data_IF_767934923725
#
_entry.id   IF_767934923725
#
_cell.length_a   1.000
_cell.length_b   1.000
_cell.length_c   1.000
_cell.angle_alpha   90.00
_cell.angle_beta   90.00
_cell.angle_gamma   90.00
#
_symmetry.space_group_name_H-M   'P 1'
#
loop_
_entity.id
_entity.type
_entity.pdbx_description
1 polymer ?
#
# COMPACT_ATOMS: atom_id res chain seq x y z
N UNK A 1 25.00 -18.75 22.09
CA UNK A 1 25.10 -18.92 23.81
C UNK A 1 24.02 -17.62 24.27
N UNK A 2 23.28 -16.86 23.80
CA UNK A 2 22.54 -16.13 24.54
C UNK A 2 21.27 -16.08 25.15
N UNK A 3 20.68 -17.31 24.90
CA UNK A 3 18.89 -17.70 25.29
C UNK A 3 19.39 -18.32 27.21
N UNK A 4 19.90 -19.01 27.51
CA UNK A 4 20.31 -19.75 28.72
C UNK A 4 19.74 -18.64 30.12
N UNK A 5 19.89 -17.60 29.89
CA UNK A 5 20.12 -17.01 31.29
C UNK A 5 19.04 -15.92 31.36
N UNK A 6 18.10 -15.74 30.09
CA UNK A 6 16.47 -14.60 30.36
C UNK A 6 15.72 -16.54 30.76
N UNK A 7 15.82 -17.54 30.41
CA UNK A 7 14.84 -18.90 30.47
C UNK A 7 15.59 -18.79 32.04
N UNK A 8 16.12 -18.88 32.53
CA UNK A 8 16.50 -19.22 34.04
C UNK A 8 16.15 -17.99 34.88
N UNK A 9 16.00 -16.45 34.60
CA UNK A 9 15.20 -15.23 34.92
C UNK A 9 13.93 -15.86 35.56
N UNK A 10 13.17 -15.90 33.96
CA UNK A 10 12.03 -16.55 34.00
C UNK A 10 11.26 -17.78 35.17
N UNK A 11 12.36 -18.74 34.31
CA UNK A 11 11.74 -20.14 35.28
C UNK A 11 12.19 -19.53 36.99
N UNK A 12 12.84 -18.57 37.43
CA UNK A 12 13.15 -18.08 38.60
C UNK A 12 12.02 -17.14 39.03
N UNK A 13 11.10 -16.69 38.73
CA UNK A 13 10.30 -15.80 38.83
C UNK A 13 9.12 -16.48 38.77
N UNK A 14 8.61 -17.42 38.20
CA UNK A 14 7.56 -18.08 37.63
C UNK A 14 7.29 -19.04 39.07
N UNK A 15 8.50 -19.46 39.54
CA UNK A 15 8.67 -20.46 40.75
C UNK A 15 8.48 -19.54 42.00
N UNK A 16 9.03 -18.72 42.21
CA UNK A 16 8.65 -17.37 43.24
C UNK A 16 6.80 -16.90 42.83
N UNK A 17 6.26 -17.06 41.81
CA UNK A 17 4.88 -16.53 41.71
C UNK A 17 4.00 -17.96 42.14
N UNK A 18 4.40 -18.80 41.68
CA UNK A 18 3.62 -20.14 42.38
C UNK A 18 3.68 -20.54 43.79
N UNK A 19 4.65 -20.13 44.42
CA UNK A 19 5.28 -20.01 45.72
C UNK A 19 3.80 -18.98 46.69
N UNK A 20 3.62 -17.93 45.90
CA UNK A 20 2.34 -17.20 46.28
C UNK A 20 1.04 -17.28 45.43
N UNK A 21 1.04 -17.67 44.72
CA UNK A 21 -0.43 -17.63 43.99
C UNK A 21 -0.35 -18.41 42.53
N UNK A 22 -0.26 -20.23 43.06
CA UNK A 22 -0.20 -20.62 41.73
C UNK A 22 -1.31 -20.58 40.27
N UNK A 23 -2.20 -19.42 40.44
CA UNK A 23 -3.08 -18.98 39.45
C UNK A 23 -2.44 -17.74 38.65
N UNK A 24 -1.57 -17.31 39.50
CA UNK A 24 -1.03 -16.39 38.56
C UNK A 24 0.15 -16.58 38.03
N UNK A 25 0.79 -17.78 38.61
CA UNK A 25 2.19 -18.14 38.01
C UNK A 25 1.61 -19.43 36.50
N UNK A 26 0.38 -20.08 36.74
CA UNK A 26 -0.06 -20.37 35.54
C UNK A 26 0.20 -18.98 34.32
N UNK A 27 -1.07 -18.29 35.05
CA UNK A 27 -1.48 -17.33 33.78
C UNK A 27 -0.20 -16.48 33.45
N UNK A 28 0.77 -16.02 34.30
CA UNK A 28 2.33 -15.64 33.76
C UNK A 28 2.95 -16.69 33.08
N UNK A 29 3.04 -17.84 33.33
CA UNK A 29 3.25 -18.88 32.31
C UNK A 29 2.44 -18.96 30.85
N UNK A 30 1.25 -18.88 30.87
CA UNK A 30 0.71 -18.73 29.29
C UNK A 30 1.02 -17.61 28.53
N UNK A 31 0.95 -16.40 29.51
CA UNK A 31 1.29 -15.19 28.29
C UNK A 31 2.77 -15.19 28.62
N UNK A 32 3.51 -15.67 28.72
CA UNK A 32 4.98 -15.71 28.28
C UNK A 32 5.46 -16.46 27.44
N UNK A 33 4.61 -17.53 27.61
CA UNK A 33 5.18 -18.84 26.50
C UNK A 33 4.08 -18.63 24.88
N UNK A 34 3.51 -17.62 24.70
CA UNK A 34 2.79 -16.67 24.28
C UNK A 34 3.77 -15.54 23.57
N UNK A 35 4.58 -14.55 24.62
CA UNK A 35 4.87 -14.13 23.89
C UNK A 35 6.03 -14.26 23.19
N UNK A 36 6.94 -15.66 24.04
CA UNK A 36 8.59 -15.72 23.10
C UNK A 36 7.68 -16.38 22.28
N UNK A 37 6.59 -17.14 21.59
CA UNK A 37 6.46 -17.69 20.36
C UNK A 37 6.54 -16.51 19.38
N UNK A 38 6.08 -15.40 19.94
CA UNK A 38 6.16 -14.17 18.35
C UNK A 38 7.14 -13.02 18.43
N UNK A 39 8.68 -13.38 19.89
CA UNK A 39 9.76 -12.80 20.17
C UNK A 39 10.64 -13.60 19.52
N UNK A 40 11.29 -12.13 18.86
CA UNK A 40 13.18 -12.67 17.96
C UNK A 40 13.73 -13.58 19.21
N UNK A 41 14.48 -14.41 18.80
CA UNK A 41 15.24 -15.34 19.72
C UNK A 41 16.51 -14.24 20.81
N UNK A 42 16.39 -13.18 20.79
CA UNK A 42 17.07 -12.32 21.46
C UNK A 42 16.18 -11.79 22.47
N UNK A 43 15.09 -12.24 22.57
CA UNK A 43 14.01 -11.74 23.84
C UNK A 43 12.71 -10.47 23.36
N UNK A 44 11.69 -10.47 24.33
CA UNK A 44 10.61 -9.32 24.08
C UNK A 44 11.44 -8.28 23.89
N UNK A 45 10.39 -7.95 22.86
CA UNK A 45 10.37 -6.15 21.68
C UNK A 45 9.43 -5.71 21.99
N UNK A 46 8.69 -4.43 22.51
CA UNK A 46 7.39 -3.18 22.54
C UNK A 46 6.71 -4.13 21.58
N UNK A 47 6.88 -3.81 19.90
CA UNK A 47 6.32 -4.58 18.78
C UNK A 47 5.85 -5.96 19.18
N UNK A 48 6.88 -7.20 19.67
CA UNK A 48 6.40 -8.54 20.08
C UNK A 48 5.47 -8.42 20.97
N UNK A 49 5.65 -7.76 22.52
CA UNK A 49 4.57 -7.66 23.27
C UNK A 49 3.22 -7.58 22.72
N UNK A 50 3.16 -6.01 22.25
CA UNK A 50 1.87 -5.50 21.56
C UNK A 50 1.56 -6.13 20.60
N UNK A 51 1.75 -7.06 19.78
CA UNK A 51 1.38 -8.35 18.53
C UNK A 51 1.08 -9.23 19.99
N UNK A 52 1.65 -9.70 20.39
CA UNK A 52 0.82 -11.15 21.36
C UNK A 52 -0.34 -10.06 22.40
N UNK A 53 -0.20 -9.25 22.51
CA UNK A 53 -1.43 -8.85 23.67
C UNK A 53 -2.31 -8.22 22.74
N UNK A 54 -2.15 -7.99 21.89
CA UNK A 54 -3.67 -7.04 21.57
C UNK A 54 -3.77 -8.12 20.18
N UNK A 55 -3.44 -9.16 19.15
CA UNK A 55 -3.22 -10.04 18.64
C UNK A 55 -3.85 -11.29 18.90
N UNK A 56 -2.76 -11.45 19.25
CA UNK A 56 -2.79 -13.28 19.63
C UNK A 56 -3.75 -13.69 20.56
N UNK A 57 -3.80 -12.91 21.88
CA UNK A 57 -3.98 -13.14 23.37
C UNK A 57 -6.01 -13.24 23.22
N UNK A 58 -6.47 -12.04 22.67
CA UNK A 58 -7.73 -12.24 21.83
C UNK A 58 -8.27 -13.55 21.11
N UNK A 59 -7.47 -14.58 20.97
CA UNK A 59 -7.63 -15.62 20.32
C UNK A 59 -7.13 -17.13 21.15
N UNK A 60 -5.49 -16.62 21.67
CA UNK A 60 -5.52 -17.74 22.74
C UNK A 60 -6.19 -17.98 24.02
N UNK A 61 -6.96 -17.05 24.47
CA UNK A 61 -7.81 -16.88 25.64
C UNK A 61 -8.97 -17.58 25.92
N UNK A 62 -9.45 -18.24 26.53
CA UNK A 62 -11.44 -18.62 26.60
C UNK A 62 -12.22 -17.58 27.22
N UNK A 63 -11.76 -16.28 26.32
CA UNK A 63 -12.89 -14.83 26.88
C UNK A 63 -12.45 -14.09 27.24
N UNK A 64 -12.77 -12.63 27.11
CA UNK A 64 -12.07 -11.76 27.33
C UNK A 64 -11.70 -11.43 28.99
N UNK A 65 -12.44 -11.93 29.58
CA UNK A 65 -12.11 -11.59 31.24
C UNK A 65 -10.62 -12.89 31.44
N UNK A 66 -9.95 -14.01 30.83
CA UNK A 66 -9.42 -14.59 30.83
C UNK A 66 -8.23 -14.13 30.43
N UNK A 67 -8.49 -13.38 29.39
CA UNK A 67 -7.44 -12.31 28.34
C UNK A 67 -6.86 -11.44 29.06
N UNK A 68 -7.77 -10.61 29.89
CA UNK A 68 -7.08 -9.90 30.61
C UNK A 68 -6.28 -10.11 31.90
N UNK A 69 -6.38 -10.84 33.04
CA UNK A 69 -5.82 -11.71 33.66
C UNK A 69 -4.68 -12.10 33.58
N UNK A 70 -4.47 -12.84 32.26
CA UNK A 70 -3.43 -13.33 31.36
C UNK A 70 -2.43 -12.20 30.99
N UNK A 71 -2.87 -11.36 30.85
CA UNK A 71 -2.45 -9.79 29.97
C UNK A 71 -1.50 -9.11 31.77
N UNK A 72 -2.35 -9.24 32.47
CA UNK A 72 -1.57 -8.71 33.88
C UNK A 72 -0.79 -9.49 34.72
N UNK A 73 -1.49 -10.66 33.98
CA UNK A 73 -0.21 -12.13 34.76
C UNK A 73 1.12 -11.67 34.25
N UNK A 74 1.16 -11.72 32.51
CA UNK A 74 2.36 -11.18 31.79
C UNK A 74 2.83 -10.22 32.82
N UNK A 75 2.30 -8.92 32.89
CA UNK A 75 2.68 -7.80 32.90
C UNK A 75 3.58 -7.91 34.26
N UNK A 76 3.24 -8.27 35.55
CA UNK A 76 3.83 -8.75 36.40
C UNK A 76 4.75 -9.32 36.67
N UNK A 77 4.86 -10.34 35.72
CA UNK A 77 6.15 -11.53 35.34
C UNK A 77 7.16 -10.52 35.00
N UNK A 78 6.86 -9.23 33.59
CA UNK A 78 8.05 -8.40 33.11
C UNK A 78 8.35 -7.21 33.90
N UNK A 79 7.34 -6.77 34.91
CA UNK A 79 8.38 -6.10 36.16
C UNK A 79 9.18 -6.71 36.70
N UNK A 80 9.28 -7.99 37.05
CA UNK A 80 10.01 -8.39 37.94
C UNK A 80 11.51 -8.69 37.14
N UNK A 81 11.25 -8.73 35.46
CA UNK A 81 12.28 -9.31 35.12
C UNK A 81 12.85 -7.65 34.61
N UNK A 82 12.70 -6.82 35.37
CA UNK A 82 13.16 -5.32 34.91
C UNK A 82 12.69 -4.69 33.18
N UNK A 83 11.62 -5.54 32.86
CA UNK A 83 11.09 -4.99 31.89
C UNK A 83 9.70 -3.89 31.94
N UNK A 84 9.52 -2.69 32.56
CA UNK A 84 8.82 -1.94 32.96
C UNK A 84 7.74 -1.13 32.41
N UNK A 85 8.41 -0.82 30.84
CA UNK A 85 7.68 -0.38 29.67
C UNK A 85 6.75 -1.28 29.24
N UNK A 86 7.59 -2.67 29.20
CA UNK A 86 6.55 -3.47 28.51
C UNK A 86 5.49 -4.56 29.92
N UNK A 87 5.52 -4.51 31.06
CA UNK A 87 4.60 -4.46 31.96
C UNK A 87 3.93 -3.63 32.40
N UNK A 88 3.66 -2.15 31.57
CA UNK A 88 3.08 -1.14 31.25
C UNK A 88 2.13 -1.49 30.25
N UNK A 89 2.59 -1.99 29.71
CA UNK A 89 1.55 -2.02 27.92
C UNK A 89 0.27 -3.07 28.55
N UNK A 90 1.28 -4.18 28.85
CA UNK A 90 0.52 -5.41 29.40
C UNK A 90 -0.73 -4.91 30.19
N UNK A 91 -0.43 -4.56 30.99
CA UNK A 91 -1.11 -3.67 31.77
C UNK A 91 -2.26 -2.53 31.38
N UNK A 92 -1.86 -2.00 30.61
CA UNK A 92 -2.86 -0.56 29.88
C UNK A 92 -4.44 -1.00 29.65
N UNK A 93 -4.80 0.29 29.77
CA UNK A 93 -6.30 0.19 29.67
C UNK A 93 -6.52 0.16 28.05
N UNK A 94 -5.80 0.55 27.24
CA UNK A 94 -5.67 0.06 25.27
C UNK A 94 -5.20 -1.26 25.65
N UNK A 95 -4.74 -2.18 26.32
CA UNK A 95 -4.78 -3.55 26.17
C UNK A 95 -5.66 -4.13 26.61
N UNK A 96 -6.70 -3.95 27.54
CA UNK A 96 -7.95 -4.36 27.79
C UNK A 96 -8.85 -3.59 27.03
N UNK A 97 -9.26 -2.63 26.71
CA UNK A 97 -9.99 -2.27 25.77
C UNK A 97 -9.71 -3.28 24.35
N UNK A 98 -8.68 -3.54 23.66
CA UNK A 98 -8.56 -4.44 22.67
C UNK A 98 -9.25 -5.38 22.84
N UNK A 99 -8.44 -6.34 24.31
CA UNK A 99 -8.83 -7.68 24.54
C UNK A 99 -10.44 -8.04 24.29
N UNK A 100 -10.89 -6.72 25.30
CA UNK A 100 -12.43 -6.77 25.22
C UNK A 100 -13.29 -6.59 24.05
N UNK A 101 -12.75 -6.03 22.78
CA UNK A 101 -13.87 -5.86 21.82
C UNK A 101 -13.99 -7.17 21.04
N UNK A 102 -15.28 -7.45 21.42
CA UNK A 102 -16.67 -8.42 20.82
C UNK A 102 -16.22 -8.28 19.23
N UNK A 103 -16.00 -7.40 18.61
CA UNK A 103 -16.46 -7.26 16.97
C UNK A 103 -15.39 -6.70 16.39
N UNK A 104 -15.41 -7.54 15.23
CA UNK A 104 -13.93 -7.37 14.61
C UNK A 104 -13.58 -6.33 14.12
N UNK A 105 -14.65 -5.23 13.60
CA UNK A 105 -14.17 -3.99 12.63
C UNK A 105 -13.78 -3.00 13.63
N UNK A 106 -14.60 -2.94 14.90
CA UNK A 106 -14.27 -2.41 16.04
C UNK A 106 -13.31 -2.68 16.35
N UNK A 107 -12.81 -3.43 16.77
CA UNK A 107 -11.53 -4.40 16.90
C UNK A 107 -10.10 -3.75 16.34
N UNK A 108 -10.53 -3.95 14.63
CA UNK A 108 -9.54 -3.39 14.01
C UNK A 108 -9.34 -2.37 13.78
N UNK A 109 -10.36 -1.34 14.31
CA UNK A 109 -10.59 0.08 14.59
C UNK A 109 -9.22 0.47 15.59
N UNK A 110 -9.81 -0.03 16.58
CA UNK A 110 -9.12 0.33 17.75
C UNK A 110 -7.37 0.08 17.77
N UNK A 111 -7.25 -1.26 17.17
CA UNK A 111 -6.16 -1.36 16.97
C UNK A 111 -4.96 -1.01 15.88
N UNK A 112 -5.15 -0.42 14.54
CA UNK A 112 -4.85 0.73 13.70
C UNK A 112 -4.67 1.96 14.93
N UNK A 113 -5.79 2.48 15.53
CA UNK A 113 -5.27 3.65 16.66
C UNK A 113 -4.65 3.18 17.26
N UNK A 114 -4.37 2.25 18.23
CA UNK A 114 -3.34 1.89 19.10
C UNK A 114 -2.15 1.77 18.61
N UNK A 115 -1.92 1.10 17.64
CA UNK A 115 -0.68 0.82 17.17
C UNK A 115 -0.20 2.50 16.66
N UNK A 116 -1.01 2.99 16.25
CA UNK A 116 -0.43 4.43 15.25
C UNK A 116 -0.11 5.03 16.66
N UNK A 117 -0.90 5.20 17.59
CA UNK A 117 -0.24 6.06 18.97
C UNK A 117 1.09 5.32 19.43
N UNK A 118 0.91 4.02 19.83
CA UNK A 118 2.31 3.26 20.18
C UNK A 118 3.98 3.91 19.88
N UNK A 119 3.77 4.56 18.36
CA UNK A 119 4.91 5.07 17.81
C UNK A 119 5.92 4.13 17.21
N UNK A 120 5.30 2.12 17.42
CA UNK A 120 6.60 1.25 17.21
C UNK A 120 5.60 0.27 15.94
N UNK A 121 4.33 0.47 15.47
CA UNK A 121 3.87 0.27 14.13
C UNK A 121 4.15 0.58 12.90
N UNK A 122 4.46 -0.39 12.20
CA UNK A 122 5.14 0.13 10.63
C UNK A 122 3.91 1.26 10.17
N UNK A 123 4.68 1.93 9.79
CA UNK A 123 3.22 3.08 8.97
C UNK A 123 3.03 3.29 7.78
N UNK A 124 1.97 3.50 6.86
CA UNK A 124 1.99 3.57 6.03
C UNK A 124 2.92 4.75 5.44
N UNK A 125 3.43 4.34 3.90
CA UNK A 125 4.44 5.79 3.44
C UNK A 125 3.81 5.41 1.67
N UNK A 126 5.12 6.37 1.16
CA UNK A 126 4.43 6.51 -0.39
C UNK A 126 5.36 4.94 -1.00
N UNK A 127 5.78 4.41 0.07
CA UNK A 127 6.76 2.96 -1.08
C UNK A 127 5.55 1.70 -1.03
N UNK A 128 4.75 2.19 0.05
CA UNK A 128 3.66 0.97 0.54
C UNK A 128 2.83 1.21 1.71
N UNK A 129 1.45 0.31 1.60
CA UNK A 129 0.47 0.61 2.29
C UNK A 129 0.16 -1.20 2.85
N UNK A 130 0.60 -1.03 4.44
CA UNK A 130 0.51 -2.54 4.96
C UNK A 130 -0.73 -3.09 5.07
N UNK A 131 -0.72 -4.43 4.96
CA UNK A 131 -1.94 -5.52 4.97
C UNK A 131 -2.17 -5.72 6.48
N UNK A 132 -3.21 -5.83 7.10
CA UNK A 132 -4.19 -5.52 8.03
C UNK A 132 -3.66 -6.81 8.58
N UNK A 133 -3.54 -8.22 8.42
CA UNK A 133 -2.50 -8.84 9.34
C UNK A 133 -1.70 -9.25 8.23
N UNK A 134 -0.32 -8.70 8.43
CA UNK A 134 0.96 -9.33 7.54
C UNK A 134 1.00 -10.78 8.10
N UNK A 135 1.89 -11.35 7.19
CA UNK A 135 1.83 -12.90 6.74
C UNK A 135 3.61 -12.90 6.71
N UNK A 136 3.86 -14.19 6.62
CA UNK A 136 5.71 -14.44 5.49
C UNK A 136 6.41 -13.43 6.02
N UNK A 137 6.51 -13.03 4.64
CA UNK A 137 7.94 -12.06 4.36
C UNK A 137 7.84 -10.73 5.22
N UNK A 138 6.64 -10.11 4.96
CA UNK A 138 5.43 -8.39 4.89
C UNK A 138 5.60 -8.44 6.59
N UNK A 139 5.59 -9.57 7.51
CA UNK A 139 5.32 -10.13 9.01
C UNK A 139 7.05 -9.50 9.05
N UNK A 140 8.02 -10.57 8.82
CA UNK A 140 9.06 -10.25 8.89
C UNK A 140 9.88 -8.74 9.06
N UNK A 141 9.46 -8.27 7.75
CA UNK A 141 9.54 -7.22 7.67
C UNK A 141 9.33 -5.87 8.39
N UNK A 142 7.84 -5.87 8.61
CA UNK A 142 6.82 -5.02 9.94
C UNK A 142 7.67 -5.12 11.49
N UNK A 143 7.81 -6.19 11.90
CA UNK A 143 8.82 -6.61 12.98
C UNK A 143 10.07 -5.86 12.90
N UNK A 144 11.14 -5.96 12.12
CA UNK A 144 11.90 -5.53 11.59
C UNK A 144 11.53 -4.04 11.99
N UNK A 145 10.53 -3.15 10.86
CA UNK A 145 10.60 -2.14 11.57
C UNK A 145 10.16 -1.51 12.78
N UNK A 146 9.68 -2.05 13.30
CA UNK A 146 9.16 -1.65 14.94
C UNK A 146 10.54 -1.92 16.09
N UNK A 147 11.11 -3.16 15.29
CA UNK A 147 12.64 -2.68 16.34
C UNK A 147 13.24 -1.94 15.60
N UNK A 148 13.20 -1.64 14.90
CA UNK A 148 14.17 -0.14 14.62
C UNK A 148 13.79 1.12 14.84
N UNK A 149 11.99 1.46 15.11
CA UNK A 149 11.44 2.57 15.39
C UNK A 149 11.78 2.67 17.10
N UNK A 150 11.17 1.31 17.94
CA UNK A 150 11.76 1.33 19.26
C UNK A 150 13.43 1.86 19.63
N UNK A 151 14.20 1.15 19.01
CA UNK A 151 15.47 1.53 18.81
C UNK A 151 15.78 3.19 18.75
N UNK A 152 15.37 3.34 17.16
CA UNK A 152 15.14 4.99 17.54
C UNK A 152 14.51 5.94 18.78
N UNK A 153 13.17 5.49 19.04
CA UNK A 153 12.47 5.86 20.32
C UNK A 153 13.23 6.29 21.76
N UNK A 154 14.27 5.38 21.89
CA UNK A 154 15.24 4.62 22.84
C UNK A 154 16.48 5.77 22.70
N UNK A 155 16.94 5.72 21.39
CA UNK A 155 17.83 6.85 21.03
C UNK A 155 17.48 8.66 21.31
N UNK A 156 16.43 8.47 21.73
CA UNK A 156 15.54 10.33 21.55
C UNK A 156 15.95 10.84 19.99
N UNK A 157 15.32 10.00 19.20
CA UNK A 157 15.25 10.47 18.01
C UNK A 157 13.70 11.02 17.49
N UNK A 158 12.81 10.99 18.06
CA UNK A 158 11.70 11.80 18.27
C UNK A 158 11.66 12.55 19.21
N UNK A 159 12.59 13.17 20.11
CA UNK A 159 12.70 14.14 20.69
C UNK A 159 12.96 15.56 20.28
N UNK A 160 12.69 16.76 21.08
CA UNK A 160 13.33 18.12 20.12
C UNK A 160 14.74 18.26 20.36
N UNK A 161 15.30 18.66 19.57
CA UNK A 161 16.69 18.75 18.93
C UNK A 161 17.46 19.62 20.14
N UNK A 162 16.78 20.54 21.15
CA UNK A 162 17.63 21.49 22.20
C UNK A 162 16.79 20.27 23.63
N UNK A 163 17.43 20.57 24.39
CA UNK A 163 17.32 20.16 25.65
C UNK A 163 16.52 21.11 26.17
N UNK A 164 15.35 20.31 26.68
CA UNK A 164 14.02 22.02 27.17
C UNK A 164 13.10 22.40 26.00
N UNK A 165 13.55 22.09 24.64
CA UNK A 165 12.78 22.39 23.27
C UNK A 165 11.08 21.47 23.51
N UNK A 166 10.75 22.71 22.84
CA UNK A 166 8.70 22.19 22.32
C UNK A 166 9.27 20.54 22.00
N UNK A 167 7.97 19.84 22.61
CA UNK A 167 8.00 18.29 21.58
C UNK A 167 7.64 18.61 20.54
N UNK A 168 8.22 17.74 19.69
CA UNK A 168 7.73 17.71 17.97
C UNK A 168 5.73 17.60 18.02
N UNK A 169 5.82 18.24 17.16
CA UNK A 169 4.25 18.41 16.70
C UNK A 169 3.73 16.51 16.18
N UNK A 170 3.10 16.09 16.26
CA UNK A 170 2.22 14.87 15.56
C UNK A 170 2.67 14.71 14.34
N UNK A 171 2.58 15.51 13.41
CA UNK A 171 2.72 15.22 12.00
C UNK A 171 4.31 15.58 11.62
N UNK A 172 5.46 16.00 12.61
CA UNK A 172 6.15 16.16 12.42
C UNK A 172 7.33 14.45 13.17
N UNK A 173 6.50 14.13 13.76
CA UNK A 173 6.67 12.75 14.38
C UNK A 173 6.68 11.53 13.39
N UNK A 174 5.11 11.82 12.62
CA UNK A 174 4.72 10.98 11.49
C UNK A 174 5.53 10.58 10.96
N UNK A 175 6.04 12.05 10.43
CA UNK A 175 6.76 12.04 8.82
C UNK A 175 8.25 11.33 9.24
N UNK A 176 9.08 11.58 10.53
CA UNK A 176 10.28 10.95 10.99
C UNK A 176 10.13 9.59 11.14
N UNK A 177 8.94 8.96 11.55
CA UNK A 177 8.57 7.71 11.37
C UNK A 177 8.81 7.00 10.15
N UNK A 178 7.77 7.72 9.36
CA UNK A 178 7.85 7.40 7.92
C UNK A 178 9.15 7.29 6.96
N UNK A 179 10.18 8.46 7.54
CA UNK A 179 11.64 8.12 7.24
C UNK A 179 12.55 6.56 7.54
N UNK A 180 11.94 6.53 8.77
CA UNK A 180 12.86 5.42 9.47
C UNK A 180 12.16 3.93 8.65
N UNK A 181 11.19 4.31 8.51
CA UNK A 181 10.04 2.68 7.10
C UNK A 181 10.98 2.69 6.09
N UNK A 182 10.89 3.99 5.58
CA UNK A 182 11.48 4.26 4.15
C UNK A 182 13.03 3.61 3.98
N UNK A 183 13.64 3.92 5.13
CA UNK A 183 15.32 3.92 4.75
C UNK A 183 15.57 2.38 5.36
N UNK A 184 14.59 1.42 6.22
CA UNK A 184 14.38 0.28 6.64
C UNK A 184 14.35 -0.46 5.41
N UNK A 185 13.27 0.05 4.71
CA UNK A 185 13.29 -0.84 3.33
C UNK A 185 13.94 -0.06 1.98
N UNK A 186 14.61 0.41 1.78
CA UNK A 186 15.38 0.53 1.01
C UNK A 186 17.04 0.34 1.32
N UNK A 187 17.50 0.10 2.32
CA UNK A 187 18.70 0.23 2.92
C UNK A 187 19.09 -0.97 3.62
N UNK A 188 17.92 -1.99 4.14
CA UNK A 188 18.25 -2.89 4.33
C UNK A 188 18.27 -4.13 3.56
N UNK A 189 19.01 -5.42 3.95
CA UNK A 189 19.19 -6.71 2.99
C UNK A 189 18.07 -7.73 4.09
N UNK A 190 17.67 -8.72 3.19
CA UNK A 190 16.73 -10.12 4.13
C UNK A 190 18.16 -10.96 4.73
N UNK A 191 17.10 -11.44 5.61
CA UNK A 191 18.22 -12.29 6.46
C UNK A 191 18.85 -13.85 5.78
N UNK A 192 19.05 -14.05 4.66
CA UNK A 192 18.76 -14.85 3.55
C UNK A 192 20.19 -14.67 2.75
N UNK A 193 21.07 -13.60 2.92
CA UNK A 193 21.77 -13.21 1.80
C UNK A 193 21.63 -12.91 0.43
N UNK A 194 20.20 -12.60 -0.02
CA UNK A 194 19.32 -11.77 -0.85
C UNK A 194 20.31 -10.51 -0.58
N UNK A 195 20.73 -10.09 -2.35
CA UNK A 195 21.27 -9.13 -2.34
C UNK A 195 20.32 -7.75 -2.48
N UNK A 196 18.91 -7.94 -2.79
CA UNK A 196 17.91 -7.63 -2.67
C UNK A 196 17.56 -6.64 -1.53
N UNK A 197 16.96 -5.85 -1.33
CA UNK A 197 16.46 -4.20 -0.13
C UNK A 197 15.23 -5.25 0.18
N UNK A 198 15.03 -4.98 1.39
CA UNK A 198 13.40 -5.57 1.84
C UNK A 198 12.25 -4.81 0.73
N UNK A 199 12.29 -3.60 -0.17
CA UNK A 199 11.40 -3.60 -0.93
C UNK A 199 11.13 -4.81 -1.42
N UNK A 200 12.02 -5.15 -2.17
CA UNK A 200 12.08 -6.45 -3.36
C UNK A 200 11.33 -7.80 -2.68
N UNK A 201 11.87 -7.55 -1.67
CA UNK A 201 11.73 -8.65 -0.91
C UNK A 201 9.82 -8.60 -0.72
N UNK A 202 9.40 -7.59 -0.32
CA UNK A 202 7.88 -7.14 -0.13
C UNK A 202 7.09 -7.72 -1.55
N UNK A 203 7.58 -6.96 -2.85
CA UNK A 203 7.30 -6.87 -3.58
C UNK A 203 7.11 -8.55 -3.98
N UNK A 204 7.91 -9.38 -3.88
CA UNK A 204 8.12 -10.94 -4.46
C UNK A 204 7.19 -11.57 -3.45
N UNK A 205 6.77 -11.50 -2.22
CA UNK A 205 6.39 -11.93 -1.55
C UNK A 205 4.71 -11.11 -2.05
N UNK A 206 4.24 -10.41 -1.94
CA UNK A 206 2.88 -9.37 -2.38
C UNK A 206 2.63 -10.18 -4.00
N UNK A 207 3.67 -10.31 -5.01
CA UNK A 207 2.97 -10.97 -6.08
C UNK A 207 3.02 -12.61 -6.32
N UNK A 208 3.57 -13.56 -5.11
CA UNK A 208 3.31 -14.92 -4.40
C UNK A 208 1.72 -14.92 -3.65
N UNK A 209 1.62 -13.92 -2.66
CA UNK A 209 0.71 -13.51 -2.01
C UNK A 209 -0.83 -13.18 -2.57
N UNK A 210 -0.32 -12.32 -4.03
CA UNK A 210 -1.34 -12.13 -5.18
C UNK A 210 -2.31 -13.52 -6.02
N UNK A 211 -0.80 -14.02 -6.23
CA UNK A 211 -0.75 -15.17 -7.14
C UNK A 211 -1.41 -16.59 -6.84
N UNK A 212 -1.39 -17.06 -5.24
CA UNK A 212 -2.14 -17.73 -4.87
C UNK A 212 -3.62 -17.46 -4.68
N UNK A 213 -4.59 -16.27 -4.79
CA UNK A 213 -5.71 -15.94 -4.52
C UNK A 213 -6.67 -17.17 -5.32
N UNK A 214 -6.19 -16.93 -6.88
CA UNK A 214 -6.84 -17.74 -7.84
C UNK A 214 -6.06 -18.77 -8.79
N UNK A 215 -6.35 -19.32 -9.58
CA UNK A 215 -5.65 -20.13 -10.29
C UNK A 215 -5.30 -19.26 -12.09
N UNK A 216 -6.60 -18.24 -12.15
CA UNK A 216 -6.59 -17.01 -12.97
C UNK A 216 -5.17 -16.24 -12.83
N UNK A 217 -5.41 -16.13 -11.68
CA UNK A 217 -4.05 -14.78 -11.05
C UNK A 217 -3.10 -14.98 -10.90
N UNK A 218 -2.87 -16.42 -10.85
CA UNK A 218 -1.56 -17.33 -11.25
C UNK A 218 -1.22 -17.19 -12.62
N UNK A 219 -2.00 -17.22 -13.72
CA UNK A 219 -1.62 -17.18 -14.86
C UNK A 219 -1.36 -15.91 -14.99
N UNK A 220 -1.82 -14.87 -14.68
CA UNK A 220 -1.84 -13.50 -15.12
C UNK A 220 -0.31 -12.83 -14.42
N UNK A 221 -0.03 -12.96 -13.30
CA UNK A 221 1.30 -12.82 -13.45
C UNK A 221 2.20 -13.73 -13.80
N UNK A 222 2.14 -14.66 -14.57
CA UNK A 222 3.08 -15.44 -14.68
C UNK A 222 4.36 -14.85 -15.96
N UNK A 223 5.62 -14.50 -15.51
CA UNK A 223 5.91 -14.21 -16.47
C UNK A 223 6.12 -12.36 -16.46
N UNK A 224 5.67 -11.91 -15.33
CA UNK A 224 5.94 -10.51 -14.94
C UNK A 224 6.34 -9.81 -14.39
N UNK A 225 7.33 -10.81 -13.26
CA UNK A 225 8.19 -10.96 -11.97
C UNK A 225 8.86 -9.84 -12.64
N UNK A 226 10.10 -10.52 -13.77
CA UNK A 226 11.59 -9.17 -13.97
C UNK A 226 11.04 -7.57 -14.20
N UNK A 227 9.77 -7.31 -15.16
CA UNK A 227 8.99 -6.42 -15.45
C UNK A 227 8.73 -5.75 -14.48
N UNK A 228 8.36 -6.28 -13.13
CA UNK A 228 7.79 -5.39 -11.80
C UNK A 228 8.83 -4.75 -11.41
N UNK A 229 9.69 -5.60 -10.85
CA UNK A 229 11.33 -5.28 -10.45
C UNK A 229 12.25 -4.18 -11.95
N UNK A 230 12.11 -3.89 -12.88
CA UNK A 230 12.68 -3.34 -13.43
C UNK A 230 12.14 -1.95 -13.22
N UNK A 231 10.81 -1.55 -13.15
CA UNK A 231 9.80 -0.83 -12.97
C UNK A 231 10.25 0.24 -11.79
N UNK A 232 11.15 0.36 -11.65
CA UNK A 232 11.73 1.59 -10.15
C UNK A 232 11.53 2.92 -11.43
N UNK A 233 12.10 3.08 -11.90
CA UNK A 233 12.58 4.38 -12.77
C UNK A 233 11.60 5.16 -13.05
N UNK A 234 11.38 6.18 -13.39
CA UNK A 234 10.48 7.25 -14.26
C UNK A 234 10.26 6.85 -15.62
N UNK A 235 8.82 7.05 -16.20
CA UNK A 235 9.16 7.03 -17.76
C UNK A 235 8.27 8.66 -17.80
N UNK A 236 9.68 8.87 -18.39
CA UNK A 236 9.48 10.61 -18.38
C UNK A 236 9.05 11.06 -19.61
N UNK A 237 8.52 9.85 -20.87
CA UNK A 237 7.52 9.95 -21.75
C UNK A 237 6.35 10.72 -21.91
N UNK A 238 5.60 10.53 -20.66
CA UNK A 238 4.22 9.92 -20.12
C UNK A 238 3.88 11.75 -19.48
N UNK A 239 4.86 11.41 -18.19
CA UNK A 239 5.06 12.82 -17.34
C UNK A 239 5.33 13.97 -18.13
N UNK A 240 5.79 14.22 -19.13
CA UNK A 240 6.44 15.20 -20.50
C UNK A 240 4.98 15.84 -20.52
N UNK A 241 3.70 14.59 -21.40
CA UNK A 241 2.84 14.87 -21.87
C UNK A 241 1.72 15.54 -20.97
N UNK A 242 1.76 15.02 -19.48
CA UNK A 242 1.16 15.64 -18.80
C UNK A 242 1.47 17.35 -18.23
N UNK A 243 2.89 17.66 -17.92
CA UNK A 243 3.42 18.69 -18.01
C UNK A 243 2.84 19.42 -18.96
N UNK A 244 3.19 18.63 -20.36
CA UNK A 244 2.79 20.06 -21.51
C UNK A 244 1.22 20.44 -21.57
N UNK A 245 0.12 19.02 -20.95
CA UNK A 245 -1.28 19.75 -20.99
C UNK A 245 -1.59 20.83 -19.71
N UNK A 246 -0.91 20.74 -18.65
CA UNK A 246 -0.41 21.47 -17.40
C UNK A 246 0.10 22.84 -18.27
N UNK A 247 1.06 22.87 -18.72
CA UNK A 247 1.20 24.26 -19.24
C UNK A 247 0.91 24.60 -20.19
N UNK A 248 -0.14 24.01 -20.94
CA UNK A 248 -0.88 24.75 -22.48
C UNK A 248 -2.00 25.06 -21.60
N UNK A 249 -2.38 25.20 -20.40
CA UNK A 249 -3.45 25.12 -19.51
C UNK A 249 -3.37 26.45 -18.59
N UNK A 250 -2.26 26.52 -18.40
CA UNK A 250 -1.36 27.38 -17.47
C UNK A 250 -2.04 28.08 -15.92
N UNK A 251 -2.14 28.94 -15.65
CA UNK A 251 -3.08 29.33 -14.86
C UNK A 251 -4.41 29.44 -14.55
N UNK A 252 -4.87 28.80 -15.31
CA UNK A 252 -6.40 28.41 -15.82
C UNK A 252 -7.27 29.06 -17.04
N UNK A 253 -8.09 27.85 -17.98
CA UNK A 253 -8.83 28.31 -19.17
C UNK A 253 -10.51 28.73 -18.72
N UNK A 254 -10.88 29.39 -19.33
CA UNK A 254 -12.32 30.00 -19.26
C UNK A 254 -12.70 28.57 -19.89
N UNK A 255 -14.07 27.77 -19.86
CA UNK A 255 -14.48 26.47 -20.44
C UNK A 255 -15.57 27.26 -21.42
N UNK A 256 -15.80 26.88 -22.55
CA UNK A 256 -17.60 26.85 -22.81
C UNK A 256 -18.52 26.82 -22.25
N UNK A 257 -19.58 27.50 -23.06
CA UNK A 257 -20.96 27.02 -21.60
C UNK A 257 -21.47 25.55 -21.47
N UNK A 258 -21.20 24.58 -22.45
CA UNK A 258 -21.20 23.37 -22.27
C UNK A 258 -20.23 22.54 -21.40
N UNK A 259 -18.93 23.13 -20.71
CA UNK A 259 -18.13 23.36 -19.96
C UNK A 259 -17.03 22.13 -20.72
N UNK A 260 -16.58 22.09 -22.39
CA UNK A 260 -15.27 21.86 -22.82
C UNK A 260 -14.22 23.18 -23.05
N UNK A 261 -13.08 22.61 -23.18
CA UNK A 261 -11.76 23.42 -23.86
C UNK A 261 -12.39 24.05 -24.83
N UNK A 262 -12.16 25.22 -24.95
CA UNK A 262 -12.31 26.17 -25.86
C UNK A 262 -11.21 25.56 -27.49
N UNK A 263 -11.82 25.40 -28.70
CA UNK A 263 -11.28 24.75 -29.71
C UNK A 263 -10.15 25.10 -29.72
N UNK A 264 -10.01 26.44 -29.96
CA UNK A 264 -7.76 27.26 -29.80
C UNK A 264 -6.77 26.30 -29.14
N UNK A 265 -7.92 26.18 -27.75
CA UNK A 265 -6.76 25.65 -26.90
C UNK A 265 -6.72 23.93 -27.02
N UNK A 266 -7.60 23.24 -27.31
CA UNK A 266 -7.45 21.71 -28.13
C UNK A 266 -6.56 21.82 -29.11
N UNK A 267 -6.96 22.39 -30.23
CA UNK A 267 -5.42 22.71 -30.88
C UNK A 267 -3.88 22.88 -30.82
N UNK A 268 -4.18 23.74 -30.16
CA UNK A 268 -2.92 24.20 -29.50
C UNK A 268 -2.26 22.86 -28.56
N UNK A 269 -3.54 22.27 -27.67
CA UNK A 269 -2.83 20.65 -26.68
C UNK A 269 -2.41 19.73 -27.68
N UNK A 270 -3.40 19.59 -28.98
CA UNK A 270 -2.95 18.39 -29.63
C UNK A 270 -1.21 18.75 -30.78
N UNK A 271 -1.11 20.06 -30.79
CA UNK A 271 0.39 20.42 -31.45
C UNK A 271 1.48 20.42 -30.57
N UNK A 272 1.26 20.73 -29.15
CA UNK A 272 2.23 20.96 -28.14
C UNK A 272 2.22 19.15 -27.49
N UNK A 273 1.19 18.90 -27.51
CA UNK A 273 1.48 17.29 -26.04
C UNK A 273 1.81 16.19 -27.58
N UNK A 274 1.57 15.72 -28.35
CA UNK A 274 1.72 14.92 -28.98
C UNK A 274 2.48 14.72 -30.56
N UNK A 275 3.02 13.79 -30.56
CA UNK A 275 4.24 13.83 -31.42
C UNK A 275 3.50 13.95 -33.03
N UNK A 276 3.89 14.42 -33.79
CA UNK A 276 3.36 14.31 -35.44
C UNK A 276 3.02 13.51 -35.69
N UNK A 277 3.29 12.14 -35.74
CA UNK A 277 2.78 10.94 -36.02
C UNK A 277 1.07 10.28 -35.38
N UNK A 278 1.73 10.98 -33.64
CA UNK A 278 0.44 10.31 -32.93
C UNK A 278 -0.33 11.82 -32.87
N UNK A 279 -0.38 12.54 -33.28
CA UNK A 279 -1.78 13.71 -33.51
C UNK A 279 -3.06 12.88 -34.00
N UNK A 280 -4.01 13.63 -33.39
CA UNK A 280 -5.58 13.28 -33.78
C UNK A 280 -5.63 13.40 -35.22
N UNK A 281 -6.17 13.06 -35.83
CA UNK A 281 -6.45 12.89 -37.11
C UNK A 281 -7.83 14.07 -37.18
N UNK A 282 -8.44 14.08 -36.75
CA UNK A 282 -9.57 15.54 -36.57
C UNK A 282 -9.44 16.19 -35.44
N UNK A 283 -8.84 17.46 -35.66
CA UNK A 283 -8.50 18.39 -34.96
C UNK A 283 -9.95 19.68 -34.32
N UNK A 284 -10.42 19.88 -33.75
CA UNK A 284 -11.84 20.76 -33.82
C UNK A 284 -12.22 21.08 -32.28
N UNK A 285 -13.63 20.67 -31.85
CA UNK A 285 -14.30 20.23 -30.66
C UNK A 285 -13.75 19.40 -29.58
N UNK A 286 -13.58 19.61 -28.46
CA UNK A 286 -12.78 18.40 -27.57
C UNK A 286 -13.55 17.23 -27.55
N UNK A 287 -14.91 17.08 -27.53
CA UNK A 287 -15.33 16.01 -28.15
C UNK A 287 -14.97 15.01 -29.64
N UNK A 288 -14.90 15.88 -30.16
CA UNK A 288 -13.80 15.11 -31.51
C UNK A 288 -12.63 14.94 -31.70
N UNK A 289 -11.94 14.96 -30.46
CA UNK A 289 -10.90 14.85 -29.94
C UNK A 289 -10.13 13.88 -28.73
N UNK A 290 -10.54 12.88 -29.11
CA UNK A 290 -10.23 11.76 -28.04
C UNK A 290 -9.24 11.53 -26.92
N UNK A 291 -8.01 11.72 -27.70
CA UNK A 291 -6.60 11.83 -26.68
C UNK A 291 -6.60 13.17 -25.99
N UNK A 292 -7.40 14.33 -26.36
CA UNK A 292 -7.26 15.64 -25.23
C UNK A 292 -8.43 15.57 -24.00
N UNK A 293 -9.32 14.64 -24.54
CA UNK A 293 -10.32 14.62 -24.08
C UNK A 293 -10.41 13.31 -22.76
N UNK A 294 -9.12 12.32 -22.90
CA UNK A 294 -8.81 11.67 -22.39
C UNK A 294 -7.82 12.35 -21.27
N UNK A 295 -6.59 12.93 -21.71
CA UNK A 295 -5.72 13.65 -21.05
C UNK A 295 -6.58 14.77 -20.00
N UNK A 296 -7.51 15.62 -20.53
CA UNK A 296 -8.21 16.67 -19.59
C UNK A 296 -9.05 15.59 -18.38
N UNK A 297 -9.35 14.85 -18.70
CA UNK A 297 -10.34 13.34 -17.71
C UNK A 297 -9.18 13.46 -16.56
N UNK A 298 -8.45 12.59 -17.07
CA UNK A 298 -7.47 11.82 -16.20
C UNK A 298 -6.39 13.08 -15.35
N UNK A 299 -6.16 14.46 -16.24
CA UNK A 299 -5.81 15.19 -14.91
C UNK A 299 -6.45 16.36 -14.23
N UNK A 300 -7.97 15.79 -14.33
CA UNK A 300 -9.33 15.87 -13.57
C UNK A 300 -9.36 14.84 -12.24
N UNK A 301 -9.19 13.62 -12.78
CA UNK A 301 -9.48 12.49 -12.01
C UNK A 301 -8.14 12.48 -11.39
N UNK A 302 -7.02 12.61 -11.72
CA UNK A 302 -5.78 12.62 -10.72
C UNK A 302 -6.13 14.01 -9.82
N UNK A 303 -6.98 14.47 -10.05
CA UNK A 303 -7.07 16.25 -9.20
C UNK A 303 -5.72 17.07 -9.40
N UNK A 304 -5.18 16.77 -10.49
CA UNK A 304 -4.41 17.82 -10.67
C UNK A 304 -4.49 19.35 -11.23
N UNK A 305 -6.02 19.07 -11.74
CA UNK A 305 -7.23 20.43 -12.16
C UNK A 305 -8.45 20.02 -11.64
N UNK A 306 -9.38 21.08 -11.17
CA UNK A 306 -10.32 21.10 -10.73
C UNK A 306 -11.10 22.09 -11.82
N UNK A 307 -12.70 22.26 -11.92
CA UNK A 307 -13.58 23.07 -12.32
C UNK A 307 -13.70 24.11 -11.17
N UNK A 308 -13.47 25.63 -11.74
CA UNK A 308 -14.12 26.29 -10.48
C UNK A 308 -14.20 28.13 -10.89
N UNK A 309 -16.05 28.45 -10.98
CA UNK A 309 -16.25 29.51 -11.63
C UNK A 309 -16.43 29.57 -13.35
N UNK A 310 -16.48 27.99 -13.81
CA UNK A 310 -16.65 28.03 -15.49
C UNK A 310 -15.18 27.79 -15.60
N UNK A 311 -14.09 27.70 -15.12
CA UNK A 311 -12.84 27.72 -15.76
C UNK A 311 -12.00 26.55 -15.19
N UNK A 312 -11.50 25.66 -15.99
CA UNK A 312 -10.36 24.87 -15.38
C UNK A 312 -8.99 25.35 -14.87
N UNK A 313 -8.40 25.13 -13.80
CA UNK A 313 -7.74 25.74 -12.92
C UNK A 313 -7.19 24.43 -12.43
N UNK A 314 -5.34 24.79 -12.17
CA UNK A 314 -4.35 23.81 -11.40
C UNK A 314 -4.54 23.90 -9.85
N UNK A 315 -5.16 22.67 -9.42
CA UNK A 315 -5.08 22.70 -7.64
C UNK A 315 -3.97 23.20 -7.33
N UNK A 316 -3.50 23.62 -6.06
CA UNK A 316 -2.47 24.17 -5.38
C UNK A 316 -1.17 23.12 -5.17
N UNK A 317 -1.69 21.56 -5.11
CA UNK A 317 -0.69 20.46 -5.02
C UNK A 317 0.08 20.32 -6.57
N UNK A 318 -0.65 20.73 -7.94
CA UNK A 318 0.30 20.51 -9.11
C UNK A 318 1.21 21.66 -9.44
N UNK A 319 0.73 23.04 -9.48
CA UNK A 319 2.14 24.42 -8.72
C UNK A 319 3.35 23.68 -7.89
N UNK A 320 3.32 22.64 -7.61
CA UNK A 320 4.62 22.22 -6.29
C UNK A 320 5.01 21.02 -6.23
N UNK A 321 4.41 20.19 -7.86
CA UNK A 321 4.92 19.19 -8.19
C UNK A 321 6.16 19.03 -9.08
N UNK A 322 7.06 18.07 -8.83
CA UNK A 322 8.43 17.71 -9.67
C UNK A 322 7.55 16.63 -10.65
N UNK A 323 8.37 16.79 -11.55
CA UNK A 323 8.48 15.41 -12.48
C UNK A 323 8.11 14.74 -11.96
N UNK A 324 8.78 13.80 -10.80
CA UNK A 324 8.99 12.76 -9.55
C UNK A 324 7.87 12.86 -9.24
N UNK A 325 7.02 13.79 -8.86
CA UNK A 325 5.89 14.22 -7.83
C UNK A 325 4.63 13.91 -9.09
N UNK A 326 4.78 14.12 -10.19
CA UNK A 326 3.75 13.65 -11.12
C UNK A 326 3.42 12.41 -11.32
N UNK A 327 4.72 11.88 -11.34
CA UNK A 327 4.93 10.35 -12.30
C UNK A 327 4.22 9.85 -11.19
N UNK A 328 5.10 9.82 -9.46
CA UNK A 328 4.00 9.22 -8.38
C UNK A 328 2.60 9.57 -8.68
N UNK A 329 2.15 10.62 -8.84
CA UNK A 329 0.29 10.86 -8.82
C UNK A 329 -0.18 10.34 -9.63
N UNK A 330 0.67 10.33 -11.31
CA UNK A 330 0.19 9.57 -12.04
C UNK A 330 -0.18 7.22 -11.91
N UNK A 331 1.28 7.05 -11.48
CA UNK A 331 0.68 5.47 -10.92
C UNK A 331 0.41 5.12 -9.72
N UNK A 332 -0.12 5.95 -8.80
CA UNK A 332 -0.75 5.55 -7.91
C UNK A 332 -2.36 6.14 -8.09
N UNK A 333 -2.67 7.03 -9.25
CA UNK A 333 -4.27 7.36 -9.54
C UNK A 333 -4.52 6.82 -10.37
N UNK A 334 -3.87 6.57 -11.53
CA UNK A 334 -4.54 6.24 -13.15
C UNK A 334 -5.19 4.84 -12.91
N UNK A 335 -4.80 3.73 -12.16
CA UNK A 335 -5.74 2.40 -11.74
C UNK A 335 -6.58 3.16 -10.07
N UNK A 336 -5.51 3.23 -8.92
CA UNK A 336 -5.85 3.02 -8.00
C UNK A 336 -5.70 2.15 -7.32
N UNK A 337 -5.60 1.67 -5.81
CA UNK A 337 -5.04 0.57 -5.00
C UNK A 337 -6.78 -0.08 -4.45
N UNK A 338 -7.38 0.41 -4.23
CA UNK A 338 -8.86 -0.40 -4.39
C UNK A 338 -9.08 -1.41 -5.09
N UNK A 339 -9.71 -2.70 -4.66
CA UNK A 339 -9.70 -3.89 -4.77
C UNK A 339 -11.51 -4.08 -5.17
N UNK A 340 -11.71 -3.45 -6.94
CA UNK A 340 -13.05 -3.76 -7.36
C UNK A 340 -12.70 -4.09 -8.70
N UNK A 341 -13.97 -4.57 -9.39
CA UNK A 341 -14.08 -4.74 -11.11
C UNK A 341 -13.18 -4.16 -11.59
N UNK A 342 -13.25 -2.89 -11.82
CA UNK A 342 -12.52 -1.83 -13.20
C UNK A 342 -11.02 -1.92 -12.69
N UNK A 343 -10.39 -2.38 -11.29
CA UNK A 343 -9.12 -2.43 -11.20
C UNK A 343 -8.08 -3.61 -11.32
N UNK A 344 -9.38 -4.82 -11.30
CA UNK A 344 -8.76 -6.30 -11.66
C UNK A 344 -9.40 -6.40 -13.64
N UNK A 345 -9.65 -5.80 -14.34
CA UNK A 345 -10.10 -5.17 -15.54
C UNK A 345 -8.31 -4.92 -16.13
N UNK A 346 -8.29 -3.29 -14.95
CA UNK A 346 -7.30 -2.78 -15.43
C UNK A 346 -6.02 -3.63 -15.10
N UNK A 347 -5.82 -4.67 -14.50
CA UNK A 347 -4.48 -5.49 -14.20
C UNK A 347 -4.35 -6.16 -15.30
N UNK A 348 -5.66 -6.75 -15.88
CA UNK A 348 -5.67 -8.12 -17.38
C UNK A 348 -5.39 -7.13 -18.15
N UNK A 349 -5.35 -6.02 -18.31
CA UNK A 349 -4.90 -4.72 -19.45
C UNK A 349 -3.43 -4.77 -19.11
N UNK A 350 -2.70 -4.56 -18.22
CA UNK A 350 -1.48 -4.23 -18.21
C UNK A 350 -0.65 -4.71 -17.87
N UNK A 351 -0.99 -6.46 -17.59
CA UNK A 351 -0.18 -7.25 -17.78
C UNK A 351 0.01 -8.17 -19.26
N UNK A 352 -1.18 -7.99 -20.13
CA UNK A 352 -0.94 -8.09 -21.50
C UNK A 352 -0.58 -7.41 -21.64
N UNK A 353 -0.20 -6.07 -22.28
CA UNK A 353 0.69 -4.64 -22.43
C UNK A 353 2.35 -5.14 -21.88
N UNK A 354 2.92 -5.77 -20.95
CA UNK A 354 3.95 -6.00 -20.78
C UNK A 354 4.38 -7.26 -20.91
N UNK A 355 2.88 -8.21 -21.47
CA UNK A 355 3.68 -9.32 -22.13
C UNK A 355 4.20 -9.14 -23.42
N UNK A 356 3.24 -8.25 -23.75
CA UNK A 356 3.52 -7.67 -25.30
C UNK A 356 2.23 -8.17 -26.66
N UNK A 357 1.21 -8.52 -25.69
CA UNK A 357 0.08 -8.92 -26.41
C UNK A 357 -0.39 -7.59 -27.04
N UNK A 358 -1.29 -7.87 -28.35
CA UNK A 358 -2.09 -6.95 -28.38
C UNK A 358 -3.52 -6.90 -27.94
N UNK A 359 -3.37 -5.82 -26.98
CA UNK A 359 -4.83 -5.44 -26.68
C UNK A 359 -5.83 -4.77 -27.39
N UNK A 360 -5.78 -4.34 -28.95
CA UNK A 360 -6.77 -4.67 -29.68
C UNK A 360 -7.96 -5.64 -29.65
N UNK A 361 -7.09 -6.90 -29.30
CA UNK A 361 -7.88 -7.97 -28.89
C UNK A 361 -8.95 -7.65 -27.75
N UNK A 362 -10.11 -6.61 -27.77
CA UNK A 362 -10.81 -6.53 -26.64
C UNK A 362 -11.74 -7.36 -26.34
N UNK A 363 -12.14 -8.83 -27.17
CA UNK A 363 -12.60 -9.98 -27.00
C UNK A 363 -11.86 -11.02 -26.01
N UNK A 364 -10.47 -10.90 -26.32
CA UNK A 364 -10.26 -11.81 -25.44
C UNK A 364 -9.45 -11.33 -24.54
N UNK A 365 -9.52 -10.05 -24.30
CA UNK A 365 -9.21 -9.25 -22.43
C UNK A 365 -10.03 -9.33 -21.62
N UNK A 366 -11.54 -9.25 -22.64
CA UNK A 366 -12.58 -9.05 -21.80
C UNK A 366 -12.70 -10.47 -21.28
N UNK A 367 -12.92 -11.59 -21.93
CA UNK A 367 -12.61 -13.00 -21.64
C UNK A 367 -11.66 -13.10 -20.54
N UNK A 368 -10.29 -12.95 -20.31
CA UNK A 368 -9.70 -13.26 -19.29
C UNK A 368 -9.82 -12.16 -18.10
N UNK A 369 -10.67 -10.71 -18.68
CA UNK A 369 -11.11 -10.49 -16.90
C UNK A 369 -12.47 -10.86 -16.63
N UNK A 370 -13.28 -11.52 -17.49
CA UNK A 370 -14.67 -11.84 -17.08
C UNK A 370 -14.24 -13.67 -15.98
N UNK A 371 -13.17 -14.19 -16.64
CA UNK A 371 -12.29 -15.31 -16.39
C UNK A 371 -12.11 -14.96 -14.59
N UNK A 372 -11.51 -14.32 -14.26
CA UNK A 372 -10.36 -13.55 -13.30
C UNK A 372 -12.23 -13.36 -12.50
N UNK A 373 -12.66 -12.21 -12.83
CA UNK A 373 -13.40 -11.85 -11.86
C UNK A 373 -14.64 -13.09 -11.17
N UNK A 374 -15.25 -13.90 -11.98
CA UNK A 374 -15.71 -15.05 -11.78
C UNK A 374 -15.01 -15.71 -10.42
N UNK A 375 -13.81 -15.64 -11.22
CA UNK A 375 -12.46 -16.50 -9.83
C UNK A 375 -12.47 -15.99 -8.61
N UNK A 376 -12.79 -15.03 -8.31
CA UNK A 376 -12.98 -14.00 -7.09
C UNK A 376 -14.35 -13.57 -7.06
N UNK A 377 -15.09 -14.23 -7.19
CA UNK A 377 -16.39 -14.42 -6.71
C UNK A 377 -17.61 -12.81 -7.32
N UNK A 378 -16.68 -12.07 -7.76
CA UNK A 378 -17.70 -10.74 -8.45
C UNK A 378 -18.79 -11.44 -9.16
N UNK A 379 -19.66 -10.70 -9.12
CA UNK A 379 -20.88 -11.17 -9.91
C UNK A 379 -21.56 -9.69 -10.50
N UNK A 380 -22.40 -9.88 -11.84
CA UNK A 380 -22.65 -8.46 -12.24
C UNK A 380 -24.85 -8.89 -12.14
N UNK A 381 -25.16 -8.03 -12.08
CA UNK A 381 -26.83 -8.36 -11.72
C UNK A 381 -27.56 -9.27 -10.70
N UNK A 382 -26.45 -9.78 -10.10
CA UNK A 382 -26.62 -11.19 -9.41
C UNK A 382 -25.79 -12.55 -9.93
N UNK A 383 -25.45 -12.28 -11.21
CA UNK A 383 -25.20 -13.67 -12.44
C UNK A 383 -23.62 -13.62 -12.32
N UNK A 384 -22.84 -14.36 -13.31
CA UNK A 384 -21.32 -14.75 -13.25
C UNK A 384 -21.08 -13.38 -14.27
N UNK A 385 -20.03 -13.11 -14.61
CA UNK A 385 -19.74 -11.78 -14.74
C UNK A 385 -19.50 -12.56 -16.39
N UNK A 386 -19.57 -12.04 -17.49
CA UNK A 386 -19.71 -12.24 -18.89
C UNK A 386 -18.33 -11.57 -19.50
N UNK A 387 -18.29 -11.45 -20.74
CA UNK A 387 -17.45 -10.93 -21.33
C UNK A 387 -18.17 -9.82 -21.88
N UNK A 388 -18.48 -9.69 -22.59
CA UNK A 388 -19.73 -8.12 -22.89
C UNK A 388 -19.60 -7.57 -21.30
N UNK A 389 -19.67 -7.95 -20.29
CA UNK A 389 -19.79 -6.55 -19.04
C UNK A 389 -18.56 -6.61 -18.67
N UNK A 390 -17.15 -7.11 -19.02
CA UNK A 390 -15.92 -7.14 -18.63
C UNK A 390 -15.36 -6.21 -20.25
N UNK A 391 -15.79 -6.19 -20.87
CA UNK A 391 -14.94 -5.43 -22.09
C UNK A 391 -15.38 -3.54 -21.51
N UNK A 392 -16.10 -3.20 -21.59
CA UNK A 392 -16.55 -1.57 -20.86
C UNK A 392 -15.62 -1.48 -19.79
N UNK A 393 -15.01 -2.03 -19.53
CA UNK A 393 -14.20 -1.81 -17.50
C UNK A 393 -13.15 -1.04 -17.60
N UNK A 394 -12.48 -1.61 -18.70
CA UNK A 394 -10.53 -0.85 -19.07
C UNK A 394 -10.67 -0.22 -20.11
N UNK A 395 -11.91 0.84 -20.83
CA UNK A 395 -12.02 1.73 -21.97
C UNK A 395 -11.49 2.85 -21.63
N UNK A 396 -11.60 3.22 -20.35
CA UNK A 396 -11.53 4.60 -19.96
C UNK A 396 -9.83 4.53 -19.62
N UNK A 397 -9.05 3.57 -18.85
CA UNK A 397 -7.87 3.44 -18.84
C UNK A 397 -6.93 3.47 -20.33
N UNK A 398 -7.45 2.48 -21.25
CA UNK A 398 -7.16 2.16 -22.58
C UNK A 398 -7.04 3.72 -23.39
N UNK A 399 -7.97 4.50 -23.51
CA UNK A 399 -7.91 6.01 -23.51
C UNK A 399 -6.95 7.10 -23.65
N UNK A 400 -6.31 6.92 -21.73
CA UNK A 400 -6.11 7.18 -20.62
C UNK A 400 -4.55 7.20 -21.38
N UNK A 401 -3.83 5.72 -21.73
CA UNK A 401 -3.06 5.07 -21.82
C UNK A 401 -2.98 5.25 -23.40
N UNK A 402 -3.12 5.52 -23.98
CA UNK A 402 -3.36 5.82 -25.50
C UNK A 402 -3.08 7.21 -25.69
N UNK A 403 -3.81 8.02 -24.82
CA UNK A 403 -3.13 9.77 -24.72
C UNK A 403 -2.37 9.93 -23.77
N UNK A 404 -1.47 9.00 -23.22
CA UNK A 404 -0.11 9.03 -22.45
C UNK A 404 1.03 8.48 -23.42
N UNK A 405 0.88 8.09 -24.61
CA UNK A 405 1.47 7.16 -26.16
C UNK A 405 1.93 5.90 -25.32
N UNK A 406 0.77 5.17 -24.59
CA UNK A 406 1.38 3.94 -24.54
C UNK A 406 1.71 2.60 -25.26
N UNK A 407 1.07 3.39 -26.67
CA UNK A 407 1.09 2.25 -27.80
C UNK A 407 1.73 2.54 -29.51
N UNK A 408 1.90 1.62 -30.22
CA UNK A 408 2.48 2.17 -31.03
C UNK A 408 1.79 2.52 -32.29
N UNK A 409 0.36 1.90 -32.35
CA UNK A 409 -0.72 2.42 -33.56
C UNK A 409 -2.62 2.31 -32.84
N UNK A 410 -3.19 3.23 -33.50
CA UNK A 410 -4.37 2.64 -32.97
C UNK A 410 -5.37 1.67 -33.73
N UNK A 411 -4.63 1.10 -34.70
CA UNK A 411 -5.17 -0.12 -35.76
C UNK A 411 -4.43 -1.39 -34.81
N UNK A 412 -3.47 -1.22 -33.86
CA UNK A 412 -2.49 -2.35 -33.54
C UNK A 412 -2.46 -1.80 -32.36
N UNK A 413 -3.01 -1.72 -31.36
CA UNK A 413 -2.48 -1.45 -29.81
C UNK A 413 -1.34 -2.13 -28.89
N UNK A 414 -0.46 -2.87 -29.60
CA UNK A 414 0.66 -3.28 -29.19
C UNK A 414 1.28 -2.23 -28.27
N UNK A 415 1.65 -2.23 -26.88
CA UNK A 415 2.51 -1.24 -26.36
C UNK A 415 3.62 -0.85 -26.86
N UNK A 416 3.89 0.55 -26.54
CA UNK A 416 5.76 0.87 -26.84
C UNK A 416 6.72 0.13 -25.51
N UNK A 417 7.85 0.23 -25.97
CA UNK A 417 8.37 0.13 -24.15
C UNK A 417 8.24 0.50 -23.59
N UNK A 418 8.41 1.86 -23.28
CA UNK A 418 7.56 3.30 -22.69
C UNK A 418 6.40 2.85 -22.19
N UNK A 419 5.28 2.16 -22.39
CA UNK A 419 4.00 2.17 -22.43
C UNK A 419 3.79 0.66 -21.56
N UNK A 420 4.95 -0.64 -21.89
CA UNK A 420 4.87 -1.31 -20.71
C UNK A 420 5.68 -1.48 -19.40
N UNK A 421 6.91 -0.40 -19.76
CA UNK A 421 7.49 -0.02 -18.78
C UNK A 421 6.20 1.10 -17.94
N UNK A 422 5.43 1.51 -18.27
CA UNK A 422 4.59 2.45 -17.52
C UNK A 422 3.27 1.37 -17.02
N UNK A 423 2.89 0.15 -17.65
CA UNK A 423 2.26 -0.69 -17.21
C UNK A 423 2.93 -1.46 -15.88
N UNK A 424 3.93 -2.10 -15.83
CA UNK A 424 4.88 -2.27 -15.07
C UNK A 424 4.86 -1.39 -13.79
N UNK A 425 4.92 -0.37 -13.33
CA UNK A 425 5.36 0.71 -12.56
C UNK A 425 3.88 1.00 -12.20
N UNK A 426 2.60 0.77 -12.83
CA UNK A 426 1.16 0.93 -12.26
C UNK A 426 0.99 -0.46 -11.22
N UNK A 427 1.12 -1.48 -12.28
CA UNK A 427 0.82 -3.09 -11.29
C UNK A 427 2.15 -2.96 -9.88
N UNK A 428 2.95 -2.57 -10.70
CA UNK A 428 4.70 -2.78 -8.87
C UNK A 428 3.55 -1.85 -8.21
N UNK A 429 3.07 -0.54 -8.09
CA UNK A 429 2.48 0.20 -6.81
C UNK A 429 1.26 -0.45 -6.81
N UNK A 430 0.24 -0.81 -7.29
CA UNK A 430 -0.91 -1.57 -6.76
C UNK A 430 -0.15 -2.83 -5.99
N UNK A 431 0.60 -3.47 -6.21
CA UNK A 431 0.75 -4.57 -5.13
C UNK A 431 1.16 -3.54 -4.30
N UNK A 432 2.28 -2.60 -4.37
CA UNK A 432 2.74 -2.26 -2.92
C UNK A 432 1.46 -1.58 -2.05
N UNK A 433 0.55 -1.11 -2.66
CA UNK A 433 -0.63 -0.21 -1.82
C UNK A 433 -1.62 -1.08 -1.49
N UNK A 434 -2.04 -2.22 -2.74
CA UNK A 434 -3.29 -3.00 -2.20
C UNK A 434 -3.60 -3.67 -1.03
N UNK A 435 -4.42 -3.37 -0.12
CA UNK A 435 -4.78 -4.28 1.11
C UNK A 435 -5.24 -5.37 0.03
N UNK A 436 -5.05 -6.92 0.32
CA UNK A 436 -5.69 -7.97 0.11
C UNK A 436 -6.52 -8.24 0.43
N UNK A 437 -8.06 -8.76 -0.10
CA UNK A 437 -9.14 -9.33 0.68
C UNK A 437 -8.20 -10.54 1.22
N UNK A 438 -8.92 -10.81 2.12
CA UNK A 438 -8.74 -11.81 3.14
C UNK A 438 -8.64 -13.17 2.49
N UNK A 439 -7.80 -14.25 2.72
CA UNK A 439 -8.08 -15.31 1.99
C UNK A 439 -8.57 -16.44 3.05
#
# INVERSE_FOLDING_TARGET
>A
MKGSGMDDAVSAALSYFDSVDPALAADARLGWDGLAGVSPPAGPTQHSVQTFLWVYLRHAAEGPDRAVDIARALGDLLERLGRVAYAEIARSGVTEELVRATDDAIWLQQYRAATEQSGIGAVDTELVTWQDAPTGVERAIVEKIGETLEVATIAGEFEPSKPGGRPLGVTARATRRRGVTDAVLTSDQGKNDADDVLLEQLLDHRIELWSSYSAPRAELYLGLREALHDAVEPVYGCVRRLESVIGCIGDGVTLTDAGYLPDDLVARIARTVFPVAERPQFVGRELDTDKVLALRRLVMRLRLMRRSAGRLVPTTRTRQLSSDGLWRVLTGGIVGSDYHPDSIAAEVLLARMILGNDIADAQATADDSARLLRAEGWTHAGEEPESEHAETLADTLIAELDALGAFRSADNRVATDEGARVAAAVLRHRLLHTRFPAL
#
